data_IF_758246027340
#
_entry.id   IF_758246027340
#
_cell.length_a   1.000
_cell.length_b   1.000
_cell.length_c   1.000
_cell.angle_alpha   90.00
_cell.angle_beta   90.00
_cell.angle_gamma   90.00
#
_symmetry.space_group_name_H-M   'P 1'
#
loop_
_entity.id
_entity.type
_entity.pdbx_description
1 polymer ?
#
# COMPACT_ATOMS: atom_id res chain seq x y z
N UNK A 1 8.60 -16.61 -0.68
CA UNK A 1 8.06 -15.64 0.46
C UNK A 1 6.47 -15.71 0.28
N UNK A 2 5.79 -15.94 1.55
CA UNK A 2 4.24 -15.63 1.46
C UNK A 2 3.82 -14.72 1.72
N UNK A 3 2.87 -13.93 0.38
CA UNK A 3 2.25 -12.45 0.29
C UNK A 3 0.44 -13.14 0.90
N UNK A 4 -0.14 -11.86 1.84
CA UNK A 4 -1.38 -12.22 1.95
C UNK A 4 -1.82 -10.83 2.07
N UNK A 5 -2.65 -10.56 1.41
CA UNK A 5 -3.79 -9.65 1.93
C UNK A 5 -4.41 -10.14 2.89
N UNK A 6 -5.20 -9.87 4.20
CA UNK A 6 -5.84 -9.86 5.27
C UNK A 6 -6.32 -9.33 5.61
N UNK A 7 -8.24 -9.72 6.39
CA UNK A 7 -8.48 -9.21 7.45
C UNK A 7 -9.95 -8.87 6.36
N UNK A 8 -10.46 -7.72 6.89
CA UNK A 8 -12.34 -6.98 6.70
C UNK A 8 -12.58 -7.40 5.06
N UNK A 9 -11.74 -7.89 4.33
CA UNK A 9 -12.80 -8.26 2.92
C UNK A 9 -13.60 -9.20 2.09
N UNK A 10 -14.56 -8.37 1.81
CA UNK A 10 -15.98 -9.36 1.69
C UNK A 10 -15.95 -9.97 0.93
N UNK A 11 -16.28 -11.46 0.90
CA UNK A 11 -16.19 -12.63 -0.15
C UNK A 11 -16.72 -12.41 -1.35
N UNK A 12 -17.21 -11.87 -1.98
CA UNK A 12 -17.24 -11.10 -3.20
C UNK A 12 -16.79 -9.29 -3.20
N UNK A 13 -15.75 -9.39 -3.56
CA UNK A 13 -15.52 -8.00 -3.44
C UNK A 13 -16.11 -7.44 -4.72
N UNK A 14 -16.14 -5.89 -4.96
CA UNK A 14 -16.33 -5.20 -6.04
C UNK A 14 -15.29 -5.42 -7.44
N UNK A 15 -15.34 -5.11 -8.40
CA UNK A 15 -14.14 -5.04 -9.56
C UNK A 15 -13.37 -3.87 -9.23
N UNK A 16 -13.54 -2.71 -8.63
CA UNK A 16 -12.79 -1.65 -8.02
C UNK A 16 -11.54 -2.20 -6.75
N UNK A 17 -12.76 -2.83 -5.87
CA UNK A 17 -11.87 -3.37 -4.60
C UNK A 17 -11.00 -4.44 -5.09
N UNK A 18 -11.46 -5.25 -6.17
CA UNK A 18 -10.47 -6.50 -6.19
C UNK A 18 -9.17 -6.17 -6.95
N UNK A 19 -9.39 -4.57 -7.90
CA UNK A 19 -7.94 -4.35 -8.45
C UNK A 19 -7.27 -3.40 -7.58
N UNK A 20 -7.60 -2.97 -6.08
CA UNK A 20 -7.05 -2.44 -5.05
C UNK A 20 -5.91 -3.78 -4.54
N UNK A 21 -6.85 -5.29 -4.30
CA UNK A 21 -6.70 -6.09 -3.29
C UNK A 21 -5.62 -6.92 -4.19
N UNK A 22 -5.53 -6.69 -5.32
CA UNK A 22 -4.36 -7.39 -6.71
C UNK A 22 -3.37 -6.64 -6.63
N UNK A 23 -3.21 -4.85 -6.53
CA UNK A 23 -2.00 -4.26 -6.71
C UNK A 23 -1.98 -4.53 -4.78
N UNK A 24 -2.16 -4.73 -3.75
CA UNK A 24 -1.64 -4.62 -2.51
C UNK A 24 -1.17 -6.44 -2.31
N UNK A 25 -1.85 -7.40 -3.18
CA UNK A 25 -1.04 -8.40 -3.07
C UNK A 25 0.12 -8.43 -4.10
N UNK A 26 0.45 -7.78 -5.17
CA UNK A 26 1.60 -7.70 -5.40
C UNK A 26 2.85 -7.18 -5.43
N UNK A 27 2.58 -6.09 -4.49
CA UNK A 27 3.53 -5.41 -3.35
C UNK A 27 3.81 -6.24 -2.79
N UNK A 28 3.06 -6.95 -1.85
CA UNK A 28 3.55 -8.10 -1.12
C UNK A 28 4.44 -9.24 -1.32
N UNK A 29 4.04 -9.66 -2.53
CA UNK A 29 5.09 -10.36 -3.05
C UNK A 29 6.91 -9.64 -3.93
N UNK A 30 6.28 -8.03 -3.36
CA UNK A 30 7.41 -7.79 -4.16
C UNK A 30 7.90 -7.76 -5.80
N UNK A 31 6.55 -8.12 -6.28
CA UNK A 31 6.73 -7.87 -7.88
C UNK A 31 6.26 -6.92 -8.35
N UNK A 32 7.42 -5.91 -8.41
CA UNK A 32 7.70 -4.07 -8.83
C UNK A 32 7.08 -4.36 -10.35
N UNK A 33 7.28 -5.77 -11.05
CA UNK A 33 7.19 -5.20 -12.73
C UNK A 33 5.33 -5.03 -12.87
N UNK A 34 4.71 -6.33 -12.83
CA UNK A 34 3.82 -6.65 -12.15
C UNK A 34 2.60 -5.49 -11.76
N UNK A 35 3.29 -4.80 -10.41
CA UNK A 35 2.82 -3.42 -9.95
C UNK A 35 2.81 -2.67 -10.79
N UNK A 36 4.07 -2.17 -11.45
CA UNK A 36 3.85 -1.15 -12.99
C UNK A 36 3.04 -1.81 -13.33
N UNK A 37 2.48 -2.31 -14.06
CA UNK A 37 1.21 -3.33 -15.46
C UNK A 37 -0.09 -2.91 -14.34
N UNK A 38 0.01 -2.49 -13.10
CA UNK A 38 -1.51 -2.08 -12.51
C UNK A 38 -1.82 -0.56 -12.43
N UNK A 39 -0.76 0.20 -12.94
CA UNK A 39 -0.62 1.54 -12.42
C UNK A 39 -0.80 2.67 -13.94
N UNK A 40 -1.95 2.85 -13.80
CA UNK A 40 -1.48 4.10 -15.52
C UNK A 40 -0.85 5.19 -14.91
N UNK A 41 -0.61 5.59 -16.49
CA UNK A 41 0.83 6.45 -16.75
C UNK A 41 0.46 8.28 -15.84
N UNK A 42 -0.71 8.22 -15.97
CA UNK A 42 -1.12 9.30 -14.88
C UNK A 42 -0.79 9.03 -13.43
N UNK A 43 -0.53 8.18 -13.15
CA UNK A 43 -0.65 7.53 -11.75
C UNK A 43 0.36 8.93 -10.77
N UNK A 44 -0.51 9.32 -9.14
CA UNK A 44 0.42 10.40 -8.98
C UNK A 44 0.32 9.54 -7.38
N UNK A 45 1.12 9.25 -6.18
CA UNK A 45 1.51 9.32 -5.21
C UNK A 45 1.64 10.74 -4.34
N UNK A 46 0.55 10.54 -3.22
CA UNK A 46 0.76 11.40 -2.31
C UNK A 46 1.16 11.22 -1.13
N UNK A 47 2.48 11.38 -0.34
CA UNK A 47 2.87 11.07 0.69
C UNK A 47 2.07 11.85 1.93
N UNK A 48 1.53 11.58 3.15
CA UNK A 48 1.21 11.94 4.11
C UNK A 48 1.56 11.50 5.77
N UNK A 49 2.07 12.55 6.64
CA UNK A 49 1.23 13.79 6.52
C UNK A 49 2.62 14.53 5.66
N UNK A 50 2.08 15.46 5.33
CA UNK A 50 2.69 16.59 4.11
C UNK A 50 3.67 17.39 5.22
N UNK A 51 4.00 16.94 6.83
CA UNK A 51 5.53 17.25 7.19
C UNK A 51 6.40 16.58 7.02
N UNK A 52 6.21 15.11 6.78
CA UNK A 52 7.37 14.62 6.09
C UNK A 52 8.20 14.84 4.84
N UNK A 53 7.70 15.88 4.19
CA UNK A 53 8.26 16.96 2.71
C UNK A 53 8.57 16.30 1.62
N UNK A 54 7.78 15.10 1.64
CA UNK A 54 7.88 14.42 0.43
C UNK A 54 7.71 14.64 -0.41
N UNK A 55 7.93 14.74 -1.98
CA UNK A 55 7.21 15.19 -3.10
C UNK A 55 6.22 14.33 -3.44
N UNK A 56 5.18 14.95 -3.91
CA UNK A 56 3.82 13.57 -5.29
C UNK A 56 5.19 12.62 -5.81
N UNK A 57 4.51 11.32 -6.07
CA UNK A 57 5.76 10.48 -6.56
C UNK A 57 5.08 10.16 -7.66
N UNK A 58 5.05 10.23 -8.90
CA UNK A 58 4.93 9.26 -10.42
C UNK A 58 4.89 7.88 -10.27
N UNK A 59 4.18 7.38 -11.28
CA UNK A 59 4.59 5.57 -11.41
C UNK A 59 5.98 5.33 -10.85
N UNK A 60 6.81 6.01 -11.52
CA UNK A 60 8.31 5.37 -11.61
C UNK A 60 8.66 5.61 -10.64
N UNK A 61 8.88 7.00 -9.34
CA UNK A 61 9.32 7.09 -8.17
C UNK A 61 8.68 6.79 -7.45
N UNK A 62 7.03 6.07 -7.23
CA UNK A 62 6.40 5.19 -6.42
C UNK A 62 7.23 3.71 -6.25
N UNK A 63 7.44 3.03 -7.58
CA UNK A 63 8.23 1.65 -7.74
C UNK A 63 9.41 2.04 -7.41
N UNK A 64 10.14 2.76 -7.24
CA UNK A 64 11.70 2.84 -6.71
C UNK A 64 11.49 3.46 -5.17
N UNK A 65 10.29 3.92 -5.17
CA UNK A 65 10.81 4.05 -3.38
C UNK A 65 10.06 2.49 -2.67
N UNK A 66 9.13 1.93 -3.39
CA UNK A 66 8.83 0.60 -2.80
C UNK A 66 10.29 -0.70 -3.33
N UNK A 67 10.86 -0.21 -4.18
CA UNK A 67 11.92 -1.29 -4.19
C UNK A 67 12.72 -1.01 -2.85
N UNK A 68 13.09 0.52 -3.34
CA UNK A 68 13.69 0.57 -1.89
C UNK A 68 13.40 0.64 -0.97
N UNK A 69 12.05 0.52 -0.39
CA UNK A 69 11.70 -0.18 0.83
C UNK A 69 11.82 -1.65 1.26
N UNK A 70 11.56 -2.41 0.21
CA UNK A 70 11.35 -3.64 0.45
C UNK A 70 12.51 -4.85 0.68
N UNK A 71 13.44 -4.02 0.67
CA UNK A 71 14.89 -5.48 0.80
C UNK A 71 15.43 -5.28 2.58
N UNK A 72 14.50 -4.30 3.49
CA UNK A 72 14.67 -3.65 4.72
C UNK A 72 14.01 -4.64 5.37
N UNK A 73 12.76 -5.45 4.13
CA UNK A 73 11.60 -6.49 5.46
C UNK A 73 12.00 -7.91 5.12
N UNK A 74 11.77 -8.44 5.88
CA UNK A 74 11.63 -10.06 5.85
C UNK A 74 10.89 -10.44 5.44
N UNK A 75 9.66 -9.51 5.71
CA UNK A 75 8.12 -10.22 5.32
C UNK A 75 7.47 -8.99 5.40
N UNK A 76 6.49 -9.28 4.07
CA UNK A 76 5.35 -7.65 4.19
C UNK A 76 3.97 -8.23 4.02
N UNK A 77 3.48 -7.80 4.59
CA UNK A 77 1.76 -7.92 4.60
C UNK A 77 0.96 -7.04 5.05
N UNK A 78 0.01 -6.70 3.97
CA UNK A 78 -1.23 -5.97 4.56
C UNK A 78 -2.04 -6.51 4.99
N UNK A 79 -2.83 -5.93 6.23
CA UNK A 79 -4.15 -6.53 7.32
C UNK A 79 -5.11 -5.23 6.72
N UNK A 80 -6.06 -5.37 5.96
CA UNK A 80 -7.19 -4.72 5.75
C UNK A 80 -8.69 -4.74 7.46
N UNK A 81 -8.23 -3.71 7.88
CA UNK A 81 -9.45 -3.65 9.32
C UNK A 81 -10.45 -3.06 8.42
N UNK A 82 -10.65 -1.99 7.61
CA UNK A 82 -11.62 -1.62 6.99
C UNK A 82 -11.39 -1.69 5.11
N UNK A 83 -13.09 -1.39 4.70
CA UNK A 83 -12.71 -0.94 3.57
C UNK A 83 -14.04 0.16 3.58
N UNK A 84 -14.16 1.27 2.70
CA UNK A 84 -14.97 2.58 2.29
C UNK A 84 -14.54 2.51 1.01
N UNK A 85 -15.70 1.81 0.17
CA UNK A 85 -15.96 2.38 -1.42
C UNK A 85 -16.96 3.65 -2.08
N UNK A 86 -16.02 4.62 -2.25
CA UNK A 86 -16.85 5.77 -2.68
C UNK A 86 -17.07 5.20 -4.61
N UNK A 87 -17.71 6.89 -5.43
CA UNK A 87 -18.10 6.33 -6.47
C UNK A 87 -17.00 6.17 -7.28
N UNK A 88 -16.23 6.84 -7.50
CA UNK A 88 -14.84 7.01 -7.96
C UNK A 88 -13.42 6.80 -7.42
N UNK A 89 -13.59 6.07 -5.80
CA UNK A 89 -12.77 6.43 -4.99
C UNK A 89 -12.46 5.10 -3.64
N UNK A 90 -11.43 4.64 -3.73
CA UNK A 90 -11.78 3.61 -2.47
C UNK A 90 -10.78 3.97 -1.40
N UNK A 91 -11.11 4.08 -0.13
CA UNK A 91 -10.20 3.87 1.10
C UNK A 91 -10.38 2.81 2.16
N UNK A 92 -8.58 1.71 2.27
CA UNK A 92 -8.44 1.09 2.78
C UNK A 92 -7.82 1.56 4.43
N UNK A 93 -8.52 1.11 5.14
CA UNK A 93 -8.09 1.05 6.60
C UNK A 93 -7.01 0.16 6.95
N UNK A 94 -5.78 0.01 7.44
CA UNK A 94 -4.67 -0.59 7.85
C UNK A 94 -4.36 0.01 8.94
N UNK A 95 -4.48 -1.01 9.98
CA UNK A 95 -3.82 -0.74 11.28
C UNK A 95 -2.09 -1.09 11.08
N UNK A 96 -1.10 -0.14 11.55
CA UNK A 96 0.11 -0.45 11.46
C UNK A 96 0.65 -1.59 12.10
N UNK A 97 0.83 -2.87 11.82
CA UNK A 97 1.27 -3.75 12.18
C UNK A 97 3.00 -3.79 11.21
N UNK A 98 3.40 -3.35 12.37
CA UNK A 98 4.97 -3.63 12.14
C UNK A 98 5.16 -4.87 12.82
N UNK A 99 5.51 -6.12 12.39
CA UNK A 99 6.18 -7.32 12.65
C UNK A 99 6.99 -6.63 14.06
N UNK A 100 6.18 -7.39 14.95
CA UNK A 100 7.04 -6.91 16.71
C UNK A 100 8.32 -7.61 16.96
N UNK A 101 9.06 -7.97 16.01
CA UNK A 101 10.66 -8.59 16.33
C UNK A 101 11.38 -8.38 15.10
N UNK A 102 11.69 -7.38 14.30
CA UNK A 102 13.37 -6.84 13.71
C UNK A 102 13.41 -5.25 14.00
N UNK A 103 14.26 -4.70 14.58
CA UNK A 103 15.01 -3.82 15.14
C UNK A 103 14.45 -2.76 16.31
N UNK A 104 15.66 -2.80 17.58
CA UNK A 104 14.99 -1.97 18.23
C UNK A 104 15.19 -0.67 18.48
N UNK A 105 15.65 -0.07 17.65
CA UNK A 105 16.15 1.63 17.35
C UNK A 105 15.64 1.99 15.49
N UNK A 106 14.62 2.13 15.72
CA UNK A 106 14.53 3.15 14.21
C UNK A 106 12.84 3.54 14.64
N UNK A 107 12.67 4.69 15.17
CA UNK A 107 11.84 5.19 15.49
C UNK A 107 10.91 6.49 14.19
N UNK A 108 9.97 5.96 13.74
CA UNK A 108 9.63 6.96 12.57
C UNK A 108 8.15 7.27 13.00
N UNK A 109 7.72 8.26 13.46
CA UNK A 109 7.04 8.74 14.05
C UNK A 109 5.63 9.33 12.71
N UNK A 110 4.51 9.27 12.39
CA UNK A 110 3.20 9.72 11.42
C UNK A 110 2.15 9.67 12.06
N UNK A 111 1.26 10.36 11.78
CA UNK A 111 -0.64 9.89 12.55
C UNK A 111 -1.15 9.14 10.89
N UNK A 112 -2.07 8.15 11.61
CA UNK A 112 -3.16 7.20 11.26
C UNK A 112 -3.53 8.45 10.03
N UNK A 113 -3.80 7.94 8.79
CA UNK A 113 -5.02 8.13 7.77
C UNK A 113 -4.97 7.51 6.59
N UNK A 114 -6.08 7.22 5.82
CA UNK A 114 -6.56 6.23 4.65
C UNK A 114 -5.33 6.54 3.86
N UNK A 115 -5.45 5.43 2.83
CA UNK A 115 -4.60 5.03 1.56
C UNK A 115 -5.74 5.66 0.18
N UNK A 116 -5.60 6.93 -0.52
CA UNK A 116 -6.74 6.74 -1.40
C UNK A 116 -6.07 6.59 -2.85
N UNK A 117 -6.78 5.61 -3.47
CA UNK A 117 -6.41 5.50 -4.66
C UNK A 117 -7.72 6.18 -5.70
N UNK A 118 -7.21 6.83 -6.37
CA UNK A 118 -7.72 7.59 -7.48
C UNK A 118 -7.69 6.66 -8.46
N UNK A 119 -8.93 6.46 -9.46
CA UNK A 119 -8.86 5.90 -10.72
C UNK A 119 -9.31 7.48 -11.65
#
# INVERSE_FOLDING_TARGET
MSASVIGAIPSKPSPQLQTVIDYLSVLCQGDFDKMSGLLTDDFTHYFHPKSLGYPPADKTAWIGFNKGGFHMFKEFKFNVHGVVEGHSNLTIHDPWLFPRRLYPKILIFGPIRPLYFGV
#
